data_IF_444958305753
#
_entry.id   IF_444958305753
#
_cell.length_a   1.000
_cell.length_b   1.000
_cell.length_c   1.000
_cell.angle_alpha   90.00
_cell.angle_beta   90.00
_cell.angle_gamma   90.00
#
_symmetry.space_group_name_H-M   'P 1'
#
loop_
_entity.id
_entity.type
_entity.pdbx_description
1 polymer ?
#
# COMPACT_ATOMS: atom_id res chain seq x y z
N UNK A 1 -13.56 14.42 12.10
CA UNK A 1 -14.23 13.13 10.93
C UNK A 1 -13.60 11.93 11.88
N UNK A 2 -15.20 11.86 12.81
CA UNK A 2 -14.59 10.68 13.77
C UNK A 2 -14.38 9.18 13.02
N UNK A 3 -14.69 8.86 12.05
CA UNK A 3 -14.54 7.73 11.30
C UNK A 3 -13.17 8.09 10.89
N UNK A 4 -12.55 9.06 10.40
CA UNK A 4 -11.21 9.43 10.19
C UNK A 4 -10.20 8.93 11.33
N UNK A 5 -10.63 9.29 12.84
CA UNK A 5 -9.69 8.65 14.12
C UNK A 5 -9.72 6.80 14.10
N UNK A 6 -11.06 6.87 13.90
CA UNK A 6 -11.20 5.18 14.09
C UNK A 6 -10.58 4.48 12.89
N UNK A 7 -10.18 5.25 11.67
CA UNK A 7 -9.30 4.30 10.68
C UNK A 7 -8.15 4.17 10.97
N UNK A 8 -7.67 5.31 11.86
CA UNK A 8 -5.83 5.99 11.83
C UNK A 8 -5.85 4.69 12.99
N UNK A 9 -6.80 4.71 14.09
CA UNK A 9 -6.50 3.72 15.07
C UNK A 9 -6.24 2.11 15.07
N UNK A 10 -7.34 1.74 14.17
CA UNK A 10 -7.39 0.54 13.78
C UNK A 10 -5.54 -0.04 13.20
N UNK A 11 -5.18 1.25 11.65
CA UNK A 11 -4.13 0.59 11.28
C UNK A 11 -2.76 0.65 12.23
N UNK A 12 -3.61 1.33 13.30
CA UNK A 12 -2.04 1.58 14.54
C UNK A 12 -1.82 0.39 15.41
N UNK A 13 -3.36 -0.37 15.77
CA UNK A 13 -3.48 -1.09 16.18
C UNK A 13 -3.26 -2.72 15.47
N UNK A 14 -2.65 -2.60 14.41
CA UNK A 14 -2.56 -3.61 13.47
C UNK A 14 -1.12 -3.70 13.41
N UNK A 15 -0.48 -2.48 14.13
CA UNK A 15 0.84 -2.43 13.87
C UNK A 15 1.73 -2.13 12.45
N UNK A 16 0.87 -1.42 11.51
CA UNK A 16 0.97 -1.26 10.44
C UNK A 16 1.49 0.36 10.52
N UNK A 17 1.02 1.39 11.66
CA UNK A 17 2.28 2.41 11.77
C UNK A 17 2.14 2.74 12.96
N UNK A 18 3.05 3.91 13.33
CA UNK A 18 3.42 4.63 14.69
C UNK A 18 3.73 5.32 14.76
N UNK A 19 3.09 6.10 15.63
CA UNK A 19 2.47 7.67 16.27
C UNK A 19 3.90 8.05 15.97
N UNK A 20 4.53 9.44 15.37
CA UNK A 20 5.88 10.24 15.55
C UNK A 20 5.46 11.11 16.48
N UNK A 21 6.32 11.61 17.38
CA UNK A 21 6.05 12.58 18.48
C UNK A 21 7.25 13.58 18.51
N UNK A 22 8.07 13.43 17.67
CA UNK A 22 9.21 14.25 16.92
C UNK A 22 8.66 14.90 15.62
N UNK A 23 9.35 16.02 14.95
CA UNK A 23 9.33 16.66 14.10
C UNK A 23 9.90 15.91 12.91
N UNK A 24 9.02 15.06 11.41
CA UNK A 24 9.73 14.81 10.25
C UNK A 24 10.42 15.85 9.19
N UNK A 25 11.80 15.31 8.61
CA UNK A 25 11.58 15.77 7.53
C UNK A 25 11.16 15.68 6.12
N UNK A 26 10.09 14.49 6.67
CA UNK A 26 9.42 14.41 4.65
C UNK A 26 7.70 14.23 5.25
N UNK A 27 7.08 14.84 5.01
CA UNK A 27 5.66 14.74 5.77
C UNK A 27 5.42 14.36 3.89
N UNK A 28 3.57 14.26 4.26
CA UNK A 28 2.82 13.56 2.88
C UNK A 28 1.31 13.77 3.31
N UNK A 29 1.15 14.64 2.33
CA UNK A 29 -0.70 15.07 2.25
C UNK A 29 -0.73 13.66 2.13
N UNK A 30 -2.41 13.69 3.36
CA UNK A 30 -3.37 13.04 3.07
C UNK A 30 -4.65 12.91 2.82
N UNK A 31 -4.70 12.58 1.32
CA UNK A 31 -5.88 12.07 0.84
C UNK A 31 -7.30 11.11 1.16
N UNK A 32 -8.52 11.65 1.93
CA UNK A 32 -9.42 10.79 1.65
C UNK A 32 -10.58 10.44 0.98
N UNK A 33 -10.91 9.03 0.71
CA UNK A 33 -11.75 8.89 -0.63
C UNK A 33 -12.89 7.94 0.54
N UNK A 34 -14.24 7.87 0.53
CA UNK A 34 -15.35 7.13 0.61
C UNK A 34 -15.00 6.07 -0.44
N UNK A 35 -15.02 4.58 -0.01
CA UNK A 35 -15.26 3.55 -0.39
C UNK A 35 -16.94 3.37 -0.89
N UNK A 36 -17.62 2.14 -1.44
CA UNK A 36 -18.88 1.66 -1.91
C UNK A 36 -19.11 1.65 -0.66
N UNK A 37 -18.87 0.74 0.37
CA UNK A 37 -19.50 0.24 1.37
C UNK A 37 -19.58 0.82 2.32
N UNK A 38 -19.20 2.52 2.67
CA UNK A 38 -19.14 3.44 3.46
C UNK A 38 -18.09 3.85 4.31
N UNK A 39 -16.96 2.34 4.15
CA UNK A 39 -15.82 3.24 4.75
C UNK A 39 -14.36 3.97 4.25
N UNK A 40 -13.53 4.87 5.29
CA UNK A 40 -12.76 5.23 4.37
C UNK A 40 -11.29 4.71 3.58
N UNK A 41 -10.95 5.19 2.46
CA UNK A 41 -10.11 4.91 1.79
C UNK A 41 -9.02 6.09 2.07
N UNK A 42 -7.88 5.78 2.75
CA UNK A 42 -6.70 6.59 3.16
C UNK A 42 -5.47 6.54 2.04
N UNK A 43 -5.13 7.75 1.50
CA UNK A 43 -4.32 7.54 0.59
C UNK A 43 -3.53 8.42 0.86
N UNK A 44 -2.10 8.16 0.69
CA UNK A 44 -0.98 9.76 1.01
C UNK A 44 -0.44 9.98 -0.67
N UNK A 45 -0.36 11.04 -0.68
CA UNK A 45 0.12 11.60 -2.17
C UNK A 45 1.19 11.53 -2.27
N UNK A 46 1.71 10.60 -3.58
CA UNK A 46 3.34 10.21 -3.30
C UNK A 46 3.90 11.04 -4.69
N UNK A 47 3.26 12.06 -4.75
CA UNK A 47 4.23 12.80 -5.92
C UNK A 47 5.52 13.29 -5.93
N UNK A 48 6.09 13.66 -4.24
CA UNK A 48 7.22 14.10 -3.64
C UNK A 48 7.95 13.46 -3.78
N UNK A 49 7.26 12.01 -2.93
CA UNK A 49 8.26 10.71 -2.89
C UNK A 49 8.67 10.10 -3.93
N UNK A 50 7.94 10.24 -5.04
CA UNK A 50 7.96 9.29 -6.33
C UNK A 50 9.16 9.84 -7.32
N UNK A 51 9.77 11.12 -6.88
CA UNK A 51 10.57 11.97 -7.76
C UNK A 51 11.92 12.10 -6.81
N UNK A 52 11.98 10.95 -5.67
CA UNK A 52 13.20 11.37 -5.08
C UNK A 52 13.34 9.74 -4.41
N UNK A 53 13.19 8.99 -4.57
CA UNK A 53 12.82 7.67 -4.67
C UNK A 53 13.61 6.78 -5.75
N UNK A 54 14.90 6.50 -5.49
CA UNK A 54 15.49 5.66 -6.70
C UNK A 54 14.68 4.10 -6.58
N UNK A 55 14.34 3.83 -8.03
CA UNK A 55 14.00 2.53 -8.09
C UNK A 55 15.06 1.18 -8.61
N UNK A 56 14.91 0.31 -7.88
CA UNK A 56 15.76 -0.69 -8.42
C UNK A 56 14.44 -1.20 -9.22
N UNK A 57 15.29 -1.44 -10.75
CA UNK A 57 14.22 -2.23 -12.06
C UNK A 57 13.98 -3.59 -11.57
N UNK A 58 13.34 -4.13 -11.28
CA UNK A 58 12.96 -5.14 -11.10
C UNK A 58 12.17 -5.54 -12.31
N UNK A 59 12.76 -6.83 -13.53
CA UNK A 59 11.59 -7.10 -14.16
C UNK A 59 10.32 -8.20 -13.89
N UNK A 60 9.39 -7.26 -14.62
CA UNK A 60 8.28 -7.87 -14.35
C UNK A 60 8.17 -8.63 -15.46
N UNK A 61 8.06 -10.02 -15.45
CA UNK A 61 7.57 -10.79 -16.75
C UNK A 61 6.53 -10.63 -17.74
N UNK A 62 7.24 -10.84 -18.73
CA UNK A 62 5.35 -9.85 -19.70
C UNK A 62 4.19 -11.43 -19.94
N UNK A 63 3.15 -10.73 -20.63
CA UNK A 63 2.07 -11.71 -20.33
C UNK A 63 2.93 -12.88 -21.67
N UNK A 64 3.23 -12.86 -22.53
CA UNK A 64 4.28 -13.74 -23.51
C UNK A 64 5.29 -14.49 -22.94
N UNK A 65 5.64 -14.49 -22.03
CA UNK A 65 6.77 -14.74 -21.27
C UNK A 65 5.67 -16.37 -19.68
N UNK A 66 4.80 -15.80 -19.83
CA UNK A 66 4.02 -15.90 -18.69
C UNK A 66 2.66 -17.01 -19.05
N UNK A 67 2.49 -16.67 -20.07
CA UNK A 67 1.18 -17.69 -20.80
C UNK A 67 1.69 -19.09 -21.34
N UNK A 68 2.97 -19.52 -21.69
CA UNK A 68 3.08 -20.67 -22.08
C UNK A 68 3.27 -21.66 -20.68
N UNK A 69 4.02 -21.16 -19.85
CA UNK A 69 3.47 -21.93 -18.38
C UNK A 69 2.39 -22.27 -18.07
N UNK A 70 1.29 -21.50 -18.23
CA UNK A 70 -0.41 -21.94 -17.90
C UNK A 70 -0.80 -22.94 -19.17
N UNK A 71 -0.16 -23.46 -20.22
CA UNK A 71 -0.72 -24.69 -20.75
C UNK A 71 -0.91 -25.56 -21.01
N UNK A 72 -1.72 -26.50 -21.39
CA UNK A 72 -2.12 -27.66 -20.81
C UNK A 72 -2.44 -28.10 -19.09
N UNK A 73 -2.59 -26.88 -19.02
CA UNK A 73 -3.71 -27.11 -17.27
C UNK A 73 -5.25 -27.10 -17.55
N UNK A 74 -5.66 -27.56 -16.89
CA UNK A 74 -7.30 -28.09 -16.87
C UNK A 74 -7.97 -27.21 -16.15
N UNK A 75 -7.39 -26.94 -15.11
CA UNK A 75 -7.78 -25.98 -13.75
C UNK A 75 -6.81 -24.74 -13.36
N UNK A 76 -6.98 -23.53 -13.54
CA UNK A 76 -6.90 -22.37 -12.92
C UNK A 76 -7.23 -21.47 -11.59
N UNK A 77 -6.35 -21.31 -10.79
CA UNK A 77 -7.04 -20.74 -9.40
C UNK A 77 -6.40 -19.51 -9.33
N UNK A 78 -7.20 -17.97 -9.53
CA UNK A 78 -6.94 -17.06 -9.31
C UNK A 78 -7.16 -16.20 -7.65
N UNK A 79 -5.67 -15.95 -7.27
CA UNK A 79 -6.15 -15.67 -5.38
C UNK A 79 -6.05 -14.34 -5.75
N UNK A 80 -6.32 -13.48 -4.97
CA UNK A 80 -6.46 -12.07 -4.85
C UNK A 80 -6.07 -11.54 -3.24
N UNK A 81 -4.86 -10.84 -3.38
CA UNK A 81 -4.16 -10.52 -1.91
C UNK A 81 -4.46 -9.49 -1.76
N UNK A 82 -5.89 -8.86 -0.67
CA UNK A 82 -6.16 -7.49 -0.77
C UNK A 82 -5.64 -6.51 -0.45
N UNK A 83 -4.57 -7.00 0.57
CA UNK A 83 -4.02 -6.14 1.68
C UNK A 83 -2.67 -6.58 1.64
N UNK A 84 -2.06 -6.89 0.47
CA UNK A 84 -0.84 -7.59 0.37
C UNK A 84 0.11 -6.49 0.68
N UNK A 85 0.26 -4.94 -0.19
CA UNK A 85 1.01 -4.17 0.39
C UNK A 85 1.13 -3.89 2.05
N UNK A 86 0.62 -4.07 2.46
CA UNK A 86 0.73 -3.95 4.60
C UNK A 86 1.54 -4.92 5.04
N UNK A 87 1.58 -6.38 4.53
CA UNK A 87 2.85 -7.27 4.65
C UNK A 87 4.04 -7.36 4.44
N UNK A 88 4.49 -5.91 3.65
CA UNK A 88 5.61 -5.82 3.17
C UNK A 88 6.51 -5.27 4.18
N UNK A 89 7.55 -6.14 4.47
CA UNK A 89 8.17 -5.42 5.96
C UNK A 89 9.36 -4.64 5.46
N UNK A 90 8.70 -3.67 5.40
CA UNK A 90 10.26 -2.11 5.42
C UNK A 90 9.70 -1.15 6.45
N UNK A 91 10.70 -0.36 6.04
CA UNK A 91 10.47 0.73 7.36
C UNK A 91 9.65 1.72 7.15
N UNK A 92 8.58 1.80 7.27
CA UNK A 92 7.43 2.17 6.77
C UNK A 92 7.05 3.51 7.71
N UNK A 93 7.97 3.14 8.69
CA UNK A 93 7.35 4.43 9.78
C UNK A 93 8.40 5.96 9.15
N UNK A 94 9.07 5.98 8.27
CA UNK A 94 9.62 6.93 7.64
C UNK A 94 8.82 7.75 6.42
N UNK A 95 7.59 6.96 6.25
CA UNK A 95 6.65 7.30 4.63
C UNK A 95 5.55 7.59 5.31
N UNK A 96 5.31 7.47 6.64
CA UNK A 96 3.75 8.14 7.56
C UNK A 96 4.09 9.09 8.91
N UNK A 97 4.39 10.27 8.07
CA UNK A 97 4.63 11.34 9.10
C UNK A 97 5.85 12.21 9.05
#
# INVERSE_FOLDING_TARGET
MPELKKKLKEIEDNGITEPMNEPSEWVHNLAIAPKPDGSLRLCLDPKVLNKNVKHEIFGIPTFEQTIPQLGGKKVLTALDQKDAYLLASGDLTKLLL
#
